data_IF_160407113352
#
_entry.id   IF_160407113352
#
_cell.length_a   1.000
_cell.length_b   1.000
_cell.length_c   1.000
_cell.angle_alpha   90.00
_cell.angle_beta   90.00
_cell.angle_gamma   90.00
#
_symmetry.space_group_name_H-M   'P 1'
#
loop_
_entity.id
_entity.type
_entity.pdbx_description
1 polymer ?
#
# COMPACT_ATOMS: atom_id res chain seq x y z
N UNK A 1 -37.52 6.78 13.29
CA UNK A 1 -36.28 7.27 12.83
C UNK A 1 -35.37 7.33 14.05
N UNK A 2 -34.11 6.30 13.81
CA UNK A 2 -33.17 5.81 14.77
C UNK A 2 -32.09 7.65 14.28
N UNK A 3 -31.56 8.07 16.24
CA UNK A 3 -30.83 8.99 15.44
C UNK A 3 -29.54 8.83 15.00
N UNK A 4 -29.07 9.26 13.75
CA UNK A 4 -27.70 8.97 13.37
C UNK A 4 -27.11 9.65 14.46
N UNK A 5 -25.81 8.94 14.69
CA UNK A 5 -25.06 9.02 15.97
C UNK A 5 -23.88 9.47 15.28
N UNK A 6 -23.42 8.80 14.03
CA UNK A 6 -21.95 9.52 12.83
C UNK A 6 -22.09 10.75 12.74
N UNK A 7 -21.02 11.68 12.90
CA UNK A 7 -20.48 12.87 12.82
C UNK A 7 -19.78 13.07 11.86
N UNK A 8 -20.14 13.65 11.07
CA UNK A 8 -19.41 13.91 9.83
C UNK A 8 -18.53 15.52 9.84
N UNK A 9 -17.35 15.56 9.48
CA UNK A 9 -16.40 17.09 9.33
C UNK A 9 -16.69 17.26 8.34
N UNK A 10 -17.16 18.68 8.36
CA UNK A 10 -17.48 19.93 7.18
C UNK A 10 -16.36 20.12 6.98
N UNK A 11 -15.97 20.83 5.62
CA UNK A 11 -14.97 21.56 5.12
C UNK A 11 -13.73 20.81 5.06
N UNK A 12 -13.91 19.60 5.16
CA UNK A 12 -12.55 18.83 4.80
C UNK A 12 -11.59 19.06 3.87
N UNK A 13 -10.52 19.45 3.56
CA UNK A 13 -9.86 19.54 1.83
C UNK A 13 -9.36 18.07 1.79
N UNK A 14 -9.25 17.65 0.79
CA UNK A 14 -8.33 16.22 0.26
C UNK A 14 -7.27 16.47 -0.79
N UNK A 15 -6.11 15.92 -0.17
CA UNK A 15 -5.12 16.49 -1.06
C UNK A 15 -4.55 15.14 -1.31
N UNK A 16 -4.00 14.69 -2.54
CA UNK A 16 -3.08 13.08 -2.40
C UNK A 16 -1.78 13.33 -2.48
N UNK A 17 -1.44 12.37 -2.24
CA UNK A 17 0.15 12.42 -1.72
C UNK A 17 1.13 13.50 -2.53
N UNK A 18 0.54 13.10 -3.64
CA UNK A 18 1.60 13.80 -5.05
C UNK A 18 1.02 15.52 -5.17
N UNK A 19 0.36 15.60 -4.57
CA UNK A 19 -0.29 17.24 -4.66
C UNK A 19 -1.18 17.21 -6.12
N UNK A 20 -1.68 16.72 -6.83
CA UNK A 20 -1.59 16.12 -8.21
C UNK A 20 -3.33 16.45 -8.29
N UNK A 21 -3.92 15.72 -7.14
CA UNK A 21 -5.48 15.65 -7.06
C UNK A 21 -6.02 16.12 -5.64
N UNK A 22 -7.20 16.88 -5.59
CA UNK A 22 -7.81 17.32 -4.51
C UNK A 22 -8.84 17.56 -4.76
N UNK A 23 -9.94 17.52 -3.80
CA UNK A 23 -11.10 17.83 -3.23
C UNK A 23 -12.03 17.89 -2.01
N UNK A 24 -13.22 18.74 -2.37
CA UNK A 24 -13.83 18.72 -1.16
C UNK A 24 -15.08 18.33 -0.66
N UNK A 25 -15.04 16.95 -0.28
CA UNK A 25 -16.12 16.62 0.23
C UNK A 25 -17.26 17.49 1.33
N UNK A 26 -18.45 16.87 0.73
CA UNK A 26 -19.50 17.39 1.98
C UNK A 26 -19.17 17.06 3.25
N UNK A 27 -18.79 15.76 3.89
CA UNK A 27 -18.86 15.49 4.53
C UNK A 27 -17.44 14.08 4.52
N UNK A 28 -16.62 14.63 5.74
CA UNK A 28 -15.42 13.51 6.02
C UNK A 28 -15.66 12.97 7.04
N UNK A 29 -15.85 11.50 7.06
CA UNK A 29 -15.85 10.54 8.36
C UNK A 29 -15.00 9.48 8.56
N UNK A 30 -14.34 9.51 9.71
CA UNK A 30 -13.52 8.23 10.39
C UNK A 30 -13.90 6.88 11.43
N UNK A 31 -14.88 6.25 10.68
CA UNK A 31 -15.84 5.14 11.90
C UNK A 31 -14.50 4.10 12.00
N UNK A 32 -15.17 3.82 13.39
CA UNK A 32 -14.14 2.99 14.35
C UNK A 32 -15.14 1.60 13.73
N UNK A 33 -16.40 1.54 13.59
CA UNK A 33 -17.19 -0.01 13.29
C UNK A 33 -17.88 0.00 11.87
N UNK A 34 -18.04 -1.19 11.92
CA UNK A 34 -19.74 -1.65 10.55
C UNK A 34 -20.56 -0.64 11.16
N UNK A 35 -21.13 -0.48 11.94
CA UNK A 35 -22.41 0.06 12.98
C UNK A 35 -22.07 1.22 12.12
N UNK A 36 -21.42 2.29 12.44
CA UNK A 36 -20.91 3.54 12.02
C UNK A 36 -20.90 3.69 10.46
N UNK A 37 -20.43 2.83 9.32
CA UNK A 37 -20.31 2.22 8.42
C UNK A 37 -21.78 2.59 7.75
N UNK A 38 -22.52 1.69 8.71
CA UNK A 38 -24.07 1.48 7.39
C UNK A 38 -24.68 3.14 8.34
N UNK A 39 -24.40 3.39 9.02
CA UNK A 39 -24.89 5.17 9.61
C UNK A 39 -24.45 6.00 8.04
N UNK A 40 -23.49 6.02 8.25
CA UNK A 40 -22.96 6.85 6.86
C UNK A 40 -23.34 6.31 5.71
N UNK A 41 -23.77 4.67 5.52
CA UNK A 41 -24.33 4.88 4.24
C UNK A 41 -25.89 5.25 4.06
N UNK A 42 -26.52 5.09 5.11
CA UNK A 42 -28.20 5.64 5.36
C UNK A 42 -27.59 6.70 5.44
N UNK A 43 -27.06 7.60 6.20
CA UNK A 43 -27.05 9.13 6.10
C UNK A 43 -26.91 9.54 4.66
N UNK A 44 -26.37 8.68 3.63
CA UNK A 44 -25.39 9.15 2.56
C UNK A 44 -27.04 8.72 1.15
N UNK A 45 -27.71 7.98 1.63
CA UNK A 45 -28.79 7.72 0.94
C UNK A 45 -29.77 8.59 1.34
N UNK A 46 -30.09 9.26 2.40
CA UNK A 46 -31.12 10.16 3.05
C UNK A 46 -30.47 11.60 2.23
N UNK A 47 -29.29 11.89 1.61
CA UNK A 47 -29.14 13.40 1.48
C UNK A 47 -28.74 12.40 -0.38
N UNK A 48 -28.97 11.81 -0.99
CA UNK A 48 -28.84 11.28 -2.28
C UNK A 48 -26.98 12.32 -2.68
N UNK A 49 -26.48 11.36 -1.63
CA UNK A 49 -24.59 11.28 -2.15
C UNK A 49 -24.06 10.00 -2.04
N UNK A 50 -23.29 10.37 -3.25
CA UNK A 50 -22.30 9.21 -3.38
C UNK A 50 -20.97 9.10 -1.77
N UNK A 51 -20.95 7.92 -1.51
CA UNK A 51 -19.60 7.37 -0.56
C UNK A 51 -18.34 7.31 -1.49
N UNK A 52 -17.20 7.85 -0.73
CA UNK A 52 -15.90 7.26 -1.70
C UNK A 52 -15.41 6.83 0.00
N UNK A 53 -14.24 5.62 -0.35
CA UNK A 53 -13.44 5.32 0.78
C UNK A 53 -11.94 5.85 0.16
N UNK A 54 -10.98 6.46 1.44
CA UNK A 54 -9.68 6.75 1.13
C UNK A 54 -9.06 6.38 2.42
N UNK A 55 -7.93 5.59 1.95
CA UNK A 55 -6.83 5.19 2.51
C UNK A 55 -5.92 6.59 2.84
N UNK A 56 -4.28 6.23 2.24
CA UNK A 56 -3.30 6.67 2.52
C UNK A 56 -3.44 8.67 2.04
N UNK A 57 -4.25 7.64 0.52
CA UNK A 57 -3.96 9.25 -0.45
C UNK A 57 -3.02 8.42 -1.30
N UNK A 58 -2.11 7.94 -1.34
CA UNK A 58 -1.09 7.90 -2.11
C UNK A 58 -1.13 8.01 -3.65
N UNK A 59 -2.58 7.20 -3.67
CA UNK A 59 -2.95 7.46 -5.65
C UNK A 59 -2.79 8.61 -6.40
N UNK A 60 -1.72 8.51 -7.68
CA UNK A 60 -1.57 9.59 -8.12
C UNK A 60 -2.92 9.84 -8.97
N UNK A 61 -3.71 9.74 -8.62
CA UNK A 61 -5.43 9.86 -9.51
C UNK A 61 -6.61 10.65 -8.49
N UNK A 62 -7.52 10.94 -9.56
CA UNK A 62 -8.96 11.34 -8.75
C UNK A 62 -9.84 10.07 -8.22
N UNK A 63 -9.14 9.00 -7.95
CA UNK A 63 -9.85 7.70 -7.78
C UNK A 63 -10.72 7.37 -6.41
N UNK A 64 -9.77 8.50 -5.43
CA UNK A 64 -10.25 8.96 -3.79
C UNK A 64 -11.19 10.32 -4.05
N UNK A 65 -11.31 11.01 -4.71
CA UNK A 65 -11.82 12.35 -4.79
C UNK A 65 -13.82 11.84 -4.37
N UNK A 66 -14.32 12.94 -4.48
CA UNK A 66 -15.44 13.23 -4.32
C UNK A 66 -15.98 14.55 -3.84
N UNK A 67 -17.16 15.03 -3.80
CA UNK A 67 -17.85 16.10 -3.92
C UNK A 67 -19.16 15.56 -2.95
N UNK A 68 -19.40 14.56 -2.65
CA UNK A 68 -20.18 13.81 -1.64
C UNK A 68 -19.32 13.25 -0.26
N UNK A 69 -19.87 12.27 0.21
CA UNK A 69 -19.22 11.90 1.75
C UNK A 69 -17.88 11.05 1.05
N UNK A 70 -16.94 11.45 2.08
CA UNK A 70 -15.53 10.88 1.78
C UNK A 70 -15.31 10.23 3.31
N UNK A 71 -14.81 8.92 3.41
CA UNK A 71 -14.59 7.85 4.75
C UNK A 71 -13.19 7.48 4.77
N UNK A 72 -12.31 7.51 5.71
CA UNK A 72 -11.47 7.03 5.68
C UNK A 72 -11.27 5.85 6.73
N UNK A 73 -10.97 4.63 6.32
CA UNK A 73 -10.77 3.54 7.24
C UNK A 73 -9.82 3.45 8.19
N UNK A 74 -8.92 4.39 8.45
CA UNK A 74 -7.72 4.15 9.37
C UNK A 74 -7.95 3.88 10.66
N UNK A 75 -9.20 3.93 11.50
CA UNK A 75 -9.29 3.59 12.66
C UNK A 75 -10.20 2.05 12.69
N UNK A 76 -10.50 1.87 11.59
CA UNK A 76 -10.54 0.21 11.29
C UNK A 76 -9.21 -0.41 11.00
N UNK A 77 -8.23 -0.48 11.75
CA UNK A 77 -6.89 -1.33 11.29
C UNK A 77 -6.73 -2.78 11.52
N UNK A 78 -7.19 -2.74 12.49
CA UNK A 78 -6.42 -4.46 13.25
C UNK A 78 -6.62 -5.56 12.68
N UNK A 79 -5.39 -6.34 13.59
CA UNK A 79 -5.21 -7.61 12.72
C UNK A 79 -6.61 -8.46 13.46
N UNK A 80 -6.99 -8.92 12.82
CA UNK A 80 -8.49 -9.82 13.37
C UNK A 80 -7.64 -11.43 13.35
N UNK A 81 -7.03 -12.07 12.70
CA UNK A 81 -6.36 -13.54 12.83
C UNK A 81 -5.17 -13.99 12.39
N UNK A 82 -4.49 -14.45 12.80
CA UNK A 82 -2.70 -14.95 11.92
C UNK A 82 -2.85 -16.78 12.52
N UNK A 83 -3.12 -17.08 11.12
CA UNK A 83 -2.84 -18.58 11.15
C UNK A 83 -1.19 -18.56 10.52
N UNK A 84 -0.47 -19.60 10.97
CA UNK A 84 0.46 -19.78 10.95
C UNK A 84 0.69 -21.04 10.18
N UNK A 85 -0.23 -22.10 9.81
CA UNK A 85 -0.12 -23.27 9.42
C UNK A 85 -0.21 -23.10 7.93
N UNK A 86 -1.03 -22.07 8.01
CA UNK A 86 -1.80 -21.72 6.13
C UNK A 86 -0.98 -20.82 5.76
N UNK A 87 -0.15 -20.00 6.93
CA UNK A 87 0.60 -18.79 6.72
C UNK A 87 -0.24 -17.72 6.07
N UNK A 88 -1.06 -17.54 6.79
CA UNK A 88 -2.29 -16.17 6.44
C UNK A 88 -2.91 -15.78 7.43
N UNK A 89 -3.13 -13.95 6.88
CA UNK A 89 -2.94 -13.13 7.60
C UNK A 89 -4.58 -12.44 7.71
N UNK A 90 -5.50 -12.30 8.56
CA UNK A 90 -6.57 -11.63 8.00
C UNK A 90 -6.68 -10.30 8.90
N UNK A 91 -6.99 -9.00 8.52
CA UNK A 91 -6.77 -7.57 9.04
C UNK A 91 -7.77 -6.73 8.60
N UNK A 92 -8.44 -5.70 9.44
CA UNK A 92 -9.40 -4.77 8.68
C UNK A 92 -8.36 -4.17 7.51
N UNK A 93 -9.64 -3.64 6.25
CA UNK A 93 -8.73 -2.75 5.21
C UNK A 93 -8.83 -1.56 5.75
N UNK A 94 -8.36 -0.91 6.88
CA UNK A 94 -7.84 -0.05 7.09
C UNK A 94 -6.48 0.19 7.38
N UNK A 95 -5.82 -0.96 7.89
CA UNK A 95 -4.81 -1.36 8.54
C UNK A 95 -3.32 -0.88 7.74
N UNK A 96 -2.45 -0.15 7.58
CA UNK A 96 -1.52 0.16 7.14
C UNK A 96 -0.20 -0.71 6.87
N UNK A 97 0.22 -1.36 5.72
CA UNK A 97 0.97 -2.38 5.57
C UNK A 97 2.21 -1.79 6.09
N UNK A 98 2.94 -0.44 6.44
CA UNK A 98 3.87 -0.63 7.86
C UNK A 98 3.65 -0.96 9.10
N UNK A 99 2.17 -1.34 9.64
CA UNK A 99 2.21 -1.45 10.90
C UNK A 99 1.48 -3.08 10.40
N UNK A 100 1.32 -3.96 9.41
CA UNK A 100 1.03 -4.88 9.18
C UNK A 100 2.36 -6.08 8.80
N UNK A 101 3.15 -5.32 8.19
CA UNK A 101 4.44 -5.54 8.30
C UNK A 101 5.80 -5.83 9.69
N UNK A 102 5.22 -5.47 10.67
CA UNK A 102 5.54 -5.04 12.35
C UNK A 102 4.64 -6.48 12.46
N UNK A 103 3.66 -6.68 12.55
CA UNK A 103 2.77 -7.71 13.14
C UNK A 103 3.35 -8.98 12.33
N UNK A 104 3.02 -9.11 10.73
CA UNK A 104 3.29 -10.61 10.70
C UNK A 104 4.94 -11.37 10.78
N UNK A 105 6.48 -9.60 11.35
CA UNK A 105 7.66 -10.13 11.71
C UNK A 105 7.38 -10.89 12.86
N UNK A 106 6.90 -10.24 13.88
CA UNK A 106 6.54 -11.23 15.06
C UNK A 106 5.61 -12.53 14.91
N UNK A 107 5.07 -12.97 14.08
CA UNK A 107 4.38 -14.31 14.07
C UNK A 107 5.23 -14.88 12.76
N UNK A 108 6.59 -14.39 12.11
CA UNK A 108 7.64 -15.33 11.63
C UNK A 108 6.68 -15.25 10.22
N UNK A 109 6.31 -14.50 9.71
CA UNK A 109 5.31 -14.19 8.26
C UNK A 109 6.19 -13.10 7.40
N UNK A 110 6.09 -13.18 6.52
CA UNK A 110 6.01 -12.17 5.50
C UNK A 110 5.18 -11.83 3.96
N UNK A 111 4.85 -10.51 3.97
CA UNK A 111 4.37 -10.80 2.57
C UNK A 111 5.25 -11.00 1.53
N UNK A 112 4.91 -11.82 0.48
CA UNK A 112 5.57 -12.53 -0.75
C UNK A 112 6.58 -11.42 -1.37
N UNK A 113 5.07 -10.21 -1.70
CA UNK A 113 6.19 -8.99 -2.64
C UNK A 113 5.27 -8.06 -1.64
N UNK A 114 6.41 -6.82 -1.95
CA UNK A 114 5.50 -5.31 -1.06
C UNK A 114 5.83 -4.23 -1.71
N UNK A 115 4.68 -3.14 -2.18
CA UNK A 115 5.40 -2.17 -2.92
C UNK A 115 6.24 -0.87 -1.85
N UNK A 116 6.86 -0.49 -3.04
CA UNK A 116 7.39 0.94 -2.40
C UNK A 116 7.31 1.52 -1.56
N UNK A 117 5.98 1.68 -1.38
CA UNK A 117 5.32 2.66 0.08
C UNK A 117 4.56 1.61 0.96
N UNK A 118 5.01 1.86 2.07
CA UNK A 118 4.33 1.27 2.81
C UNK A 118 2.53 1.81 3.77
N UNK A 119 2.92 3.18 3.34
CA UNK A 119 1.84 4.11 4.10
C UNK A 119 0.72 3.72 3.11
N UNK A 120 0.22 3.00 2.78
CA UNK A 120 -0.92 2.96 1.81
C UNK A 120 -1.71 1.27 2.42
N UNK A 121 -3.21 1.87 2.86
CA UNK A 121 -4.02 0.45 3.38
C UNK A 121 -4.24 -0.49 3.01
N UNK A 122 -4.27 -1.98 3.82
CA UNK A 122 -4.94 -3.35 3.15
C UNK A 122 -5.67 -3.46 1.84
N UNK A 123 -6.78 -2.42 2.31
CA UNK A 123 -8.05 -2.39 0.86
C UNK A 123 -7.15 -1.62 0.12
N UNK A 124 -6.29 0.02 0.03
CA UNK A 124 -6.13 0.66 -0.92
C UNK A 124 -5.03 -0.17 -1.64
N UNK A 125 -4.37 -0.72 -1.20
CA UNK A 125 -3.54 -1.77 -2.02
C UNK A 125 -3.60 -2.91 -2.83
N UNK A 126 -4.39 -3.06 -2.58
CA UNK A 126 -5.21 -4.01 -3.67
C UNK A 126 -6.25 -3.20 -4.62
N UNK A 127 -6.49 -2.25 -4.21
CA UNK A 127 -7.71 -1.20 -4.77
C UNK A 127 -7.04 -0.72 -6.42
N UNK A 128 -5.80 -0.71 -6.27
CA UNK A 128 -5.28 -0.53 -7.44
C UNK A 128 -4.42 -1.65 -8.16
N UNK A 129 -4.20 -2.24 -8.15
CA UNK A 129 -3.28 -3.35 -8.32
C UNK A 129 -2.15 -3.18 -8.03
N UNK A 130 -1.41 -2.72 -6.74
CA UNK A 130 -0.03 -2.66 -6.00
C UNK A 130 0.85 -3.78 -6.53
N UNK A 131 1.57 -3.35 -6.91
CA UNK A 131 3.09 -4.70 -7.06
C UNK A 131 4.24 -4.20 -6.85
N UNK A 132 5.23 -4.60 -6.91
CA UNK A 132 6.67 -4.50 -7.00
C UNK A 132 7.29 -5.49 -7.86
N UNK A 133 9.00 -5.64 -8.35
CA UNK A 133 9.35 -6.49 -9.26
C UNK A 133 9.40 -7.38 -8.54
N UNK A 134 10.01 -8.34 -9.70
CA UNK A 134 10.26 -9.90 -9.54
C UNK A 134 9.45 -10.53 -10.94
N UNK A 135 10.00 -11.21 -11.64
CA UNK A 135 9.23 -11.68 -13.01
C UNK A 135 8.32 -12.91 -12.39
N UNK A 136 8.96 -13.73 -10.76
CA UNK A 136 8.02 -14.76 -10.33
C UNK A 136 6.92 -14.32 -9.72
N UNK A 137 6.90 -12.68 -9.20
CA UNK A 137 5.49 -12.27 -8.69
C UNK A 137 4.68 -11.67 -9.45
N UNK A 138 3.00 -11.92 -8.57
CA UNK A 138 2.26 -11.22 -8.95
C UNK A 138 1.84 -10.00 -8.40
N UNK A 139 0.99 -8.90 -8.63
CA UNK A 139 0.63 -7.79 -8.29
C UNK A 139 -0.16 -8.69 -6.77
N UNK A 140 0.12 -7.52 -5.64
CA UNK A 140 -0.41 -7.84 -4.43
C UNK A 140 -2.16 -8.37 -4.50
N UNK A 141 -2.87 -7.76 -5.24
CA UNK A 141 -4.26 -8.89 -5.55
C UNK A 141 -4.15 -9.97 -5.63
N UNK A 142 -2.72 -10.78 -6.09
CA UNK A 142 -3.14 -12.28 -6.01
C UNK A 142 -2.61 -12.88 -4.90
N UNK A 143 -1.92 -12.12 -3.66
CA UNK A 143 -2.18 -12.57 -2.47
C UNK A 143 -3.15 -12.94 -1.64
N UNK A 144 -4.34 -12.23 -2.39
CA UNK A 144 -5.24 -12.34 -1.18
C UNK A 144 -5.94 -13.22 -1.45
N UNK A 145 -6.37 -14.11 -0.73
CA UNK A 145 -7.04 -15.64 -0.84
C UNK A 145 -8.81 -15.11 -0.33
N UNK A 146 -9.32 -14.19 0.16
CA UNK A 146 -10.31 -13.86 0.97
C UNK A 146 -10.85 -12.30 1.07
N UNK A 147 -11.61 -12.08 1.07
CA UNK A 147 -11.96 -10.24 2.01
C UNK A 147 -13.48 -10.35 1.86
N UNK A 148 -13.86 -9.35 2.96
CA UNK A 148 -14.99 -8.74 2.94
C UNK A 148 -15.61 -7.37 2.86
N UNK A 149 -16.89 -7.82 1.86
CA UNK A 149 -17.36 -6.58 1.12
C UNK A 149 -18.56 -6.20 3.00
N UNK A 150 -18.51 -4.13 2.66
CA UNK A 150 -20.19 -3.70 2.87
C UNK A 150 -20.37 -3.22 1.81
N UNK A 151 -21.55 -3.77 1.29
CA UNK A 151 -22.55 -3.05 0.01
C UNK A 151 -23.16 -1.96 0.32
N UNK A 152 -23.35 -1.05 -0.88
CA UNK A 152 -24.50 0.22 -0.44
C UNK A 152 -25.70 -0.37 0.61
N UNK A 153 -26.24 -1.23 0.21
CA UNK A 153 -27.39 -1.72 0.76
C UNK A 153 -27.09 -1.96 2.32
N UNK A 154 -25.92 -2.32 2.72
CA UNK A 154 -25.86 -2.31 4.51
C UNK A 154 -25.87 -4.10 4.49
N UNK A 155 -25.39 -4.55 3.84
CA UNK A 155 -25.49 -6.51 3.77
C UNK A 155 -23.94 -6.72 3.48
N UNK A 156 -23.38 -7.51 4.27
CA UNK A 156 -22.08 -8.13 4.18
C UNK A 156 -21.59 -9.14 3.36
N UNK A 157 -21.07 -9.09 2.54
CA UNK A 157 -20.64 -9.79 1.34
C UNK A 157 -19.42 -10.90 1.84
N UNK A 158 -18.92 -12.11 1.81
CA UNK A 158 -17.99 -12.40 2.29
C UNK A 158 -17.64 -13.36 0.71
N UNK A 159 -16.19 -12.75 0.34
CA UNK A 159 -15.50 -13.47 -0.96
C UNK A 159 -14.39 -14.29 -0.70
N UNK A 160 -14.42 -15.42 -1.37
CA UNK A 160 -13.47 -16.37 -1.44
C UNK A 160 -13.12 -17.27 -2.94
N UNK A 161 -12.28 -17.85 -2.95
CA UNK A 161 -12.54 -18.82 -4.51
C UNK A 161 -13.77 -19.77 -4.39
N UNK A 162 -14.67 -19.85 -3.12
CA UNK A 162 -15.37 -20.77 -2.33
C UNK A 162 -16.69 -20.27 -1.95
N UNK A 163 -16.87 -18.92 -1.71
CA UNK A 163 -17.40 -17.94 -1.19
C UNK A 163 -18.01 -16.65 -1.98
N UNK A 164 -18.84 -16.63 -2.95
CA UNK A 164 -19.16 -15.45 -4.24
C UNK A 164 -17.73 -15.19 -5.15
N UNK A 165 -17.29 -16.26 -5.87
CA UNK A 165 -16.05 -16.33 -6.45
C UNK A 165 -15.67 -15.60 -7.62
N UNK A 166 -17.01 -14.91 -8.25
CA UNK A 166 -16.88 -14.01 -9.32
C UNK A 166 -16.49 -12.51 -8.95
N UNK A 167 -17.42 -12.21 -7.61
CA UNK A 167 -17.26 -10.92 -6.41
C UNK A 167 -16.08 -11.25 -6.11
N UNK A 168 -15.04 -12.01 -5.84
CA UNK A 168 -13.67 -12.34 -5.02
C UNK A 168 -13.03 -11.88 -6.00
N UNK A 169 -12.90 -11.95 -7.58
CA UNK A 169 -12.17 -12.12 -8.87
C UNK A 169 -12.22 -10.39 -9.19
N UNK A 170 -13.81 -9.89 -8.76
CA UNK A 170 -13.61 -8.45 -9.18
C UNK A 170 -13.06 -7.71 -8.23
N UNK A 171 -13.09 -8.18 -6.73
CA UNK A 171 -12.93 -7.54 -5.50
C UNK A 171 -11.61 -6.87 -5.02
N UNK A 172 -10.42 -8.49 -5.72
CA UNK A 172 -9.42 -8.47 -5.64
C UNK A 172 -8.68 -7.06 -6.41
N UNK A 173 -9.14 -6.14 -7.09
CA UNK A 173 -8.62 -5.41 -7.56
C UNK A 173 -9.99 -4.20 -7.94
N UNK A 174 -10.35 -3.70 -6.88
CA UNK A 174 -12.01 -3.45 -6.86
C UNK A 174 -12.39 -1.56 -7.54
N UNK A 175 -10.96 -0.99 -7.92
CA UNK A 175 -10.52 0.12 -8.00
C UNK A 175 -11.45 1.53 -6.89
N UNK A 176 -12.52 0.69 -5.78
CA UNK A 176 -13.07 1.81 -4.72
C UNK A 176 -14.25 1.35 -5.73
N UNK A 177 -14.66 0.80 -6.05
CA UNK A 177 -15.98 0.54 -6.75
C UNK A 177 -17.21 -0.50 -6.35
N UNK A 178 -16.73 -1.43 -5.92
CA UNK A 178 -17.64 -2.91 -5.26
C UNK A 178 -17.79 -3.03 -4.38
N UNK A 179 -17.81 -2.28 -3.02
CA UNK A 179 -18.01 -1.72 -1.56
C UNK A 179 -17.32 -1.33 -0.87
N UNK A 180 -17.74 -1.08 0.63
CA UNK A 180 -16.30 -0.81 1.27
C UNK A 180 -15.84 -2.07 2.11
N UNK A 181 -14.26 -2.06 1.46
CA UNK A 181 -13.71 -3.55 1.79
C UNK A 181 -13.75 -3.58 3.40
N UNK A 182 -13.98 -3.77 3.87
CA UNK A 182 -13.99 -4.06 5.70
C UNK A 182 -12.85 -5.27 6.23
N UNK A 183 -12.25 -6.47 5.33
CA UNK A 183 -11.06 -6.74 5.74
C UNK A 183 -10.95 -7.47 5.05
N UNK A 184 -9.33 -8.28 4.93
CA UNK A 184 -8.60 -8.89 3.94
C UNK A 184 -7.79 -10.09 4.46
N UNK A 185 -7.74 -11.21 3.53
CA UNK A 185 -7.01 -12.00 4.20
C UNK A 185 -6.19 -12.08 3.16
N UNK A 186 -4.12 -12.18 3.19
CA UNK A 186 -3.21 -11.98 2.89
C UNK A 186 -3.16 -13.82 2.98
N UNK A 187 -2.55 -14.36 1.55
CA UNK A 187 -1.28 -15.48 1.53
C UNK A 187 -0.03 -14.41 1.96
N UNK A 188 0.54 -15.37 3.26
CA UNK A 188 2.40 -14.77 3.81
C UNK A 188 3.13 -16.19 3.08
N UNK A 189 4.07 -15.47 3.25
CA UNK A 189 5.49 -16.98 3.37
C UNK A 189 6.07 -16.18 4.87
N UNK A 190 6.83 -17.59 4.91
CA UNK A 190 7.54 -17.84 5.67
C UNK A 190 8.60 -16.53 6.14
N UNK A 191 8.98 -15.64 7.32
CA UNK A 191 9.70 -14.50 7.27
C UNK A 191 10.70 -14.31 6.55
N UNK A 192 11.84 -13.56 6.19
CA UNK A 192 12.99 -13.69 5.48
C UNK A 192 13.72 -12.55 5.54
N UNK A 193 14.92 -12.62 4.94
CA UNK A 193 15.89 -11.57 5.19
C UNK A 193 16.23 -11.32 3.92
N UNK A 194 16.30 -9.59 3.01
CA UNK A 194 16.93 -9.91 2.31
C UNK A 194 18.50 -8.63 1.70
N UNK A 195 18.99 -8.68 0.99
CA UNK A 195 19.76 -8.52 0.50
C UNK A 195 20.17 -7.52 -0.61
N UNK A 196 20.29 -6.34 -0.41
CA UNK A 196 19.90 -5.36 -1.87
C UNK A 196 21.44 -5.05 -1.99
N UNK A 197 21.75 -4.81 -3.36
CA UNK A 197 23.09 -4.88 -4.04
C UNK A 197 22.54 -3.62 -5.41
N UNK A 198 23.15 -2.43 -4.98
CA UNK A 198 23.10 -1.29 -5.74
C UNK A 198 24.10 -1.01 -6.18
N UNK A 199 24.23 -0.89 -7.87
CA UNK A 199 25.01 -0.22 -8.15
C UNK A 199 25.05 0.49 -9.54
N UNK A 200 26.08 1.26 -10.18
CA UNK A 200 25.46 2.01 -11.09
C UNK A 200 26.38 1.34 -12.72
N UNK A 201 25.27 1.72 -13.57
CA UNK A 201 25.18 1.05 -15.03
C UNK A 201 24.69 2.30 -16.13
N UNK A 202 24.68 2.08 -17.47
CA UNK A 202 24.38 2.58 -18.46
C UNK A 202 23.20 2.10 -18.88
N UNK A 203 22.26 2.69 -19.55
CA UNK A 203 20.72 2.19 -20.20
C UNK A 203 20.97 1.41 -21.24
N UNK A 204 21.69 1.40 -22.27
CA UNK A 204 22.30 0.53 -23.11
C UNK A 204 22.64 -0.45 -22.70
N UNK A 205 23.30 -0.61 -21.79
CA UNK A 205 23.90 -1.93 -21.22
C UNK A 205 22.84 -2.72 -20.45
N UNK A 206 22.08 -2.04 -20.23
CA UNK A 206 20.46 -2.91 -19.03
C UNK A 206 20.01 -3.12 -19.70
N UNK A 207 19.68 -2.40 -20.85
CA UNK A 207 18.64 -3.16 -21.76
C UNK A 207 19.19 -4.34 -23.00
N UNK A 208 20.32 -4.26 -23.22
CA UNK A 208 21.14 -5.01 -23.77
C UNK A 208 21.45 -6.27 -23.05
N UNK A 209 21.29 -6.58 -21.99
CA UNK A 209 21.25 -7.53 -21.01
C UNK A 209 20.03 -7.75 -20.24
N UNK A 210 19.05 -6.90 -20.55
CA UNK A 210 17.32 -7.32 -19.83
C UNK A 210 16.99 -8.67 -19.28
N UNK A 211 16.92 -9.88 -20.08
CA UNK A 211 16.74 -11.32 -20.22
C UNK A 211 17.36 -11.33 -18.74
N UNK A 212 18.68 -10.91 -18.79
CA UNK A 212 19.94 -12.11 -17.86
C UNK A 212 19.70 -10.68 -16.17
N UNK A 213 19.25 -9.69 -16.08
CA UNK A 213 18.70 -9.09 -14.93
C UNK A 213 17.52 -9.26 -15.00
N UNK A 214 16.22 -9.80 -15.68
CA UNK A 214 15.01 -10.63 -15.00
C UNK A 214 15.51 -11.38 -14.41
N UNK A 215 16.67 -12.42 -14.59
CA UNK A 215 16.24 -13.79 -14.27
C UNK A 215 17.60 -13.44 -13.22
N UNK A 216 18.40 -13.03 -12.70
CA UNK A 216 19.47 -13.42 -12.37
C UNK A 216 18.76 -13.05 -10.55
N UNK A 217 18.21 -12.03 -10.32
CA UNK A 217 17.56 -11.71 -9.01
C UNK A 217 16.13 -11.96 -8.68
N UNK A 218 15.69 -12.37 -7.41
CA UNK A 218 14.34 -12.27 -6.84
C UNK A 218 13.50 -11.69 -7.31
N UNK A 219 14.16 -10.22 -7.44
CA UNK A 219 14.11 -8.91 -7.19
C UNK A 219 14.88 -7.76 -8.27
N UNK A 220 14.25 -7.73 -9.12
CA UNK A 220 15.42 -6.17 -10.24
C UNK A 220 14.63 -5.44 -10.37
N UNK A 221 15.16 -4.11 -10.76
CA UNK A 221 14.54 -2.92 -10.56
C UNK A 221 15.90 -1.94 -11.40
N UNK A 222 15.92 -1.33 -12.08
CA UNK A 222 17.19 0.23 -12.65
C UNK A 222 15.83 1.43 -12.40
N UNK A 223 16.73 2.31 -12.29
CA UNK A 223 15.85 3.34 -12.06
C UNK A 223 17.01 4.37 -13.32
N UNK A 224 16.32 5.07 -14.13
CA UNK A 224 16.90 5.41 -15.79
C UNK A 224 16.92 7.33 -15.35
N UNK A 225 17.91 7.50 -14.78
CA UNK A 225 18.24 9.54 -14.80
C UNK A 225 18.00 9.93 -16.10
N UNK A 226 16.52 11.01 -16.51
CA UNK A 226 16.51 12.16 -17.25
C UNK A 226 17.48 12.43 -17.85
N UNK A 227 18.37 12.60 -19.40
CA UNK A 227 19.12 13.63 -19.59
C UNK A 227 20.17 12.61 -19.76
N UNK A 228 20.21 11.29 -19.40
CA UNK A 228 22.15 10.56 -19.37
C UNK A 228 21.19 9.31 -19.77
N UNK A 229 22.51 8.69 -19.99
CA UNK A 229 22.67 7.29 -19.79
C UNK A 229 22.75 6.51 -18.86
N UNK A 230 22.55 7.30 -17.64
CA UNK A 230 23.02 6.91 -16.11
C UNK A 230 21.85 6.04 -15.65
N UNK A 231 22.28 5.07 -15.14
CA UNK A 231 21.21 3.73 -14.48
C UNK A 231 21.94 3.52 -13.21
N UNK A 232 21.05 3.47 -12.09
CA UNK A 232 21.24 2.09 -10.96
C UNK A 232 20.34 1.67 -10.97
N UNK A 233 21.13 0.24 -11.28
CA UNK A 233 20.62 -1.30 -10.88
C UNK A 233 20.52 -1.08 -9.69
N UNK A 234 19.07 -1.94 -9.19
CA UNK A 234 19.13 -2.61 -8.00
C UNK A 234 18.41 -4.28 -7.37
N UNK A 235 19.83 -5.07 -7.31
CA UNK A 235 19.06 -6.26 -7.04
C UNK A 235 18.41 -6.54 -5.59
N UNK A 236 17.73 -7.43 -5.38
CA UNK A 236 17.12 -7.82 -3.66
C UNK A 236 16.93 -9.23 -3.29
N UNK A 237 18.13 -10.13 -3.21
CA UNK A 237 17.56 -11.58 -2.98
C UNK A 237 17.85 -11.79 -1.45
N UNK A 238 16.85 -13.22 -1.12
CA UNK A 238 17.08 -14.02 0.57
C UNK A 238 18.56 -13.99 0.57
N UNK A 239 18.42 -13.45 1.90
CA UNK A 239 20.01 -13.94 2.36
C UNK A 239 19.22 -14.32 4.20
N UNK A 240 20.72 -15.32 4.42
CA UNK A 240 20.63 -15.68 5.63
C UNK A 240 21.53 -14.89 6.47
N UNK A 241 22.39 -13.65 5.64
CA UNK A 241 23.32 -13.04 7.02
C UNK A 241 22.38 -12.38 7.42
N UNK A 242 23.19 -12.08 8.90
CA UNK A 242 22.37 -11.17 9.76
C UNK A 242 22.47 -9.40 9.49
N UNK A 243 21.29 -8.62 8.90
CA UNK A 243 20.87 -7.36 9.14
C UNK A 243 21.78 -7.11 10.07
N UNK A 244 21.79 -5.42 9.16
CA UNK A 244 22.25 -4.84 10.14
C UNK A 244 20.86 -3.92 11.15
N UNK A 245 20.98 -3.68 12.10
CA UNK A 245 19.96 -3.71 13.11
C UNK A 245 18.84 -2.00 12.59
N UNK A 246 17.96 -1.84 12.27
CA UNK A 246 17.02 -1.13 11.93
C UNK A 246 17.01 0.20 12.65
N UNK A 247 17.84 0.52 14.01
CA UNK A 247 18.30 1.28 14.20
C UNK A 247 19.34 2.38 14.25
N UNK A 248 20.50 1.47 13.50
CA UNK A 248 21.69 1.87 12.88
C UNK A 248 21.74 2.65 11.13
N UNK A 249 20.84 2.84 10.73
CA UNK A 249 20.97 3.36 9.74
C UNK A 249 20.81 4.59 9.29
N UNK A 250 20.15 4.88 10.06
CA UNK A 250 20.33 7.06 10.14
C UNK A 250 21.30 7.43 10.24
N UNK A 251 22.31 7.39 10.51
CA UNK A 251 23.73 7.42 10.39
C UNK A 251 24.62 6.40 10.09
N UNK A 252 25.50 6.43 9.19
CA UNK A 252 26.49 5.86 8.57
C UNK A 252 27.34 6.26 10.13
N UNK A 253 28.89 5.82 9.75
CA UNK A 253 29.70 6.21 11.18
C UNK A 253 29.91 7.76 10.86
N UNK A 254 30.27 7.96 12.22
CA UNK A 254 30.18 9.59 11.99
C UNK A 254 31.33 10.16 10.77
N UNK A 255 32.09 9.46 10.17
CA UNK A 255 32.75 9.77 8.73
C UNK A 255 31.37 10.14 7.47
N UNK A 256 31.12 8.95 7.84
CA UNK A 256 29.81 8.98 6.43
C UNK A 256 28.78 10.23 6.53
N UNK A 257 28.29 10.60 7.27
CA UNK A 257 27.41 11.59 7.92
C UNK A 257 27.98 12.89 6.86
N UNK A 258 29.58 13.13 7.50
CA UNK A 258 29.78 14.52 7.24
C UNK A 258 30.33 14.58 5.48
N UNK A 259 30.71 13.42 5.22
CA UNK A 259 30.79 13.65 3.17
C UNK A 259 29.94 13.17 2.78
N UNK A 260 28.65 12.05 3.36
CA UNK A 260 27.51 12.39 2.41
C UNK A 260 26.64 13.74 2.59
N UNK A 261 26.26 14.39 3.87
CA UNK A 261 25.31 15.04 4.05
C UNK A 261 25.98 16.39 4.08
N UNK A 262 27.24 16.72 4.58
CA UNK A 262 27.52 17.84 5.40
C UNK A 262 28.20 18.69 3.80
N UNK A 263 28.75 17.78 3.25
CA UNK A 263 29.87 18.07 1.81
C UNK A 263 28.66 17.79 0.73
N UNK A 264 28.55 16.38 -0.01
CA UNK A 264 28.20 15.66 -0.57
C UNK A 264 26.82 16.35 -1.06
N UNK A 265 25.84 17.09 0.30
CA UNK A 265 24.55 17.01 -0.16
C UNK A 265 24.91 18.66 -0.76
N UNK A 266 25.42 19.05 0.09
CA UNK A 266 25.50 20.90 -0.27
C UNK A 266 26.18 20.79 -1.03
N UNK A 267 27.35 20.13 -1.61
CA UNK A 267 28.48 20.79 -3.07
C UNK A 267 27.32 20.05 -3.72
N UNK A 268 26.40 19.55 -3.99
CA UNK A 268 25.56 18.90 -4.72
C UNK A 268 24.33 20.24 -5.33
N UNK A 269 23.62 20.32 -3.96
CA UNK A 269 23.35 21.84 -3.97
C UNK A 269 23.52 23.09 -4.77
N UNK A 270 24.91 22.88 -4.66
CA UNK A 270 25.74 24.66 -4.95
C UNK A 270 26.12 24.30 -6.63
N UNK A 271 26.15 23.02 -7.11
CA UNK A 271 26.70 22.26 -8.32
C UNK A 271 25.25 22.42 -8.97
N UNK A 272 23.83 22.31 -8.53
CA UNK A 272 22.85 22.65 -9.28
C UNK A 272 22.33 23.95 -9.54
N UNK A 273 23.40 24.99 -8.95
CA UNK A 273 23.08 25.94 -9.15
C UNK A 273 23.97 26.93 -10.12
N UNK A 274 24.80 26.24 -10.47
CA UNK A 274 26.03 26.67 -11.55
C UNK A 274 25.63 26.08 -12.86
#
# INVERSE_FOLDING_TARGET
>A
SAVLQVQGQAGFRFQNWAHTYGCSPELYFQPSSVQELREILELARQRDRRVKVVGGGHSPSDIACSDGFLVNMGRMNRVLQVDKEKQQVTVEGGILLSDLNVELDRHGLALANLGAVAEVTAAGVIGTGTHNTGIGHGILPTQVVALTLLCASGDILECSESANPEVFQAARLHLGCLGIVLSVTFQCVEQFQLREVAFPSTLPEVLEHLEQHLTRSRYFRFLWFPHSDNVRIIYQDPTTQAGIPAGKQLFGTPSDWIWDYAVGFHLLEFLLWI
#
